data_IF_712636001260
#
_entry.id   IF_712636001260
#
_cell.length_a   1.000
_cell.length_b   1.000
_cell.length_c   1.000
_cell.angle_alpha   90.00
_cell.angle_beta   90.00
_cell.angle_gamma   90.00
#
_symmetry.space_group_name_H-M   'P 1'
#
loop_
_entity.id
_entity.type
_entity.pdbx_description
1 polymer ?
#
# COMPACT_ATOMS: atom_id res chain seq x y z
N UNK A 1 -22.01 -22.75 24.56
CA UNK A 1 -21.53 -22.79 23.38
C UNK A 1 -22.03 -20.94 23.46
N UNK A 2 -21.92 -20.03 23.99
CA UNK A 2 -22.19 -18.66 23.47
C UNK A 2 -22.77 -18.68 21.69
N UNK A 3 -23.95 -18.44 21.42
CA UNK A 3 -24.95 -18.26 19.66
C UNK A 3 -24.80 -16.71 19.63
N UNK A 4 -24.17 -15.70 20.48
CA UNK A 4 -24.01 -14.66 20.57
C UNK A 4 -23.17 -14.10 19.05
N UNK A 5 -23.36 -12.79 18.95
CA UNK A 5 -22.49 -12.07 18.03
C UNK A 5 -20.95 -12.00 18.09
N UNK A 6 -20.63 -12.12 19.21
CA UNK A 6 -19.12 -12.33 19.46
C UNK A 6 -18.88 -14.03 20.31
N UNK A 7 -19.50 -14.89 19.68
CA UNK A 7 -18.74 -16.44 19.90
C UNK A 7 -17.39 -16.09 19.33
N UNK A 8 -16.58 -17.52 19.63
CA UNK A 8 -15.80 -17.33 19.11
C UNK A 8 -15.53 -17.94 17.20
N UNK A 9 -16.78 -18.62 16.97
CA UNK A 9 -16.55 -18.77 15.10
C UNK A 9 -16.97 -17.36 14.39
N UNK A 10 -17.57 -16.82 14.94
CA UNK A 10 -18.12 -15.11 14.48
C UNK A 10 -16.38 -14.22 14.54
N UNK A 11 -15.82 -14.08 15.85
CA UNK A 11 -14.81 -13.78 15.79
C UNK A 11 -13.54 -14.08 15.01
N UNK A 12 -13.36 -15.36 15.09
CA UNK A 12 -12.77 -15.83 13.87
C UNK A 12 -13.00 -15.64 12.46
N UNK A 13 -14.28 -15.68 11.96
CA UNK A 13 -14.75 -15.48 10.74
C UNK A 13 -14.70 -13.79 10.73
N UNK A 14 -14.71 -13.15 11.04
CA UNK A 14 -14.50 -11.70 11.11
C UNK A 14 -12.86 -11.15 11.20
N UNK A 15 -11.75 -11.80 11.68
CA UNK A 15 -10.64 -11.77 11.88
C UNK A 15 -10.04 -11.98 10.59
N UNK A 16 -10.62 -13.27 10.03
CA UNK A 16 -10.14 -13.69 8.78
C UNK A 16 -10.88 -12.69 7.59
N UNK A 17 -11.70 -11.62 7.54
CA UNK A 17 -12.21 -10.71 6.49
C UNK A 17 -11.37 -9.42 6.79
N UNK A 18 -10.76 -9.38 8.15
CA UNK A 18 -9.86 -8.08 8.41
C UNK A 18 -9.48 -7.54 7.04
N UNK A 19 -8.65 -8.24 6.34
CA UNK A 19 -7.89 -7.51 5.37
C UNK A 19 -8.95 -7.05 4.16
N UNK A 20 -9.70 -7.27 3.94
CA UNK A 20 -10.77 -7.29 2.68
C UNK A 20 -12.23 -6.52 3.35
N UNK A 21 -11.72 -5.71 4.20
CA UNK A 21 -13.18 -5.17 4.95
C UNK A 21 -12.39 -3.67 4.52
N UNK A 22 -13.72 -2.64 4.39
CA UNK A 22 -13.49 -0.95 4.45
C UNK A 22 -13.06 -0.65 5.47
N UNK A 23 -12.65 0.35 5.51
CA UNK A 23 -11.67 1.37 6.34
C UNK A 23 -12.93 1.84 7.30
N UNK A 24 -14.25 2.21 7.06
CA UNK A 24 -15.48 2.73 7.37
C UNK A 24 -16.05 1.14 8.45
N UNK A 25 -15.89 0.43 7.67
CA UNK A 25 -15.96 -1.06 8.42
C UNK A 25 -15.86 -1.40 9.65
N UNK A 26 -14.55 -1.47 9.21
CA UNK A 26 -13.68 -1.86 10.48
C UNK A 26 -13.44 -1.00 11.86
N UNK A 27 -13.70 0.32 11.91
CA UNK A 27 -13.69 1.13 12.62
C UNK A 27 -15.19 1.03 13.45
N UNK A 28 -15.94 0.52 12.49
CA UNK A 28 -17.53 0.42 13.16
C UNK A 28 -17.27 -0.88 14.08
N UNK A 29 -16.75 -1.43 13.36
CA UNK A 29 -16.19 -3.27 14.35
C UNK A 29 -15.63 -2.84 15.21
N UNK A 30 -14.76 -2.02 15.68
CA UNK A 30 -13.57 -1.69 16.51
C UNK A 30 -14.91 -1.26 17.83
N UNK A 31 -15.22 -0.39 17.23
CA UNK A 31 -16.17 0.76 18.27
C UNK A 31 -17.50 -0.33 18.96
N UNK A 32 -17.79 -1.27 18.37
CA UNK A 32 -19.07 -2.02 18.73
C UNK A 32 -17.96 -3.61 19.78
N UNK A 33 -16.96 -3.57 18.82
CA UNK A 33 -15.67 -4.72 19.81
C UNK A 33 -15.95 -3.95 21.47
N UNK A 34 -15.21 -2.70 20.94
CA UNK A 34 -14.84 -2.03 22.43
C UNK A 34 -16.07 -1.75 23.48
N UNK A 35 -17.01 -1.76 23.20
CA UNK A 35 -17.90 -1.89 23.91
C UNK A 35 -18.79 -2.56 23.95
N UNK A 36 -18.47 -3.78 23.91
CA UNK A 36 -18.92 -5.46 24.29
C UNK A 36 -17.86 -5.73 25.03
N UNK A 37 -16.60 -5.45 25.26
CA UNK A 37 -15.54 -5.97 25.81
C UNK A 37 -15.60 -5.82 27.16
N UNK A 38 -16.88 -6.31 27.91
CA UNK A 38 -16.57 -5.96 29.69
C UNK A 38 -15.56 -7.36 30.15
N UNK A 39 -14.71 -7.48 29.71
CA UNK A 39 -14.20 -8.68 30.06
C UNK A 39 -12.42 -9.03 29.41
N UNK A 40 -12.39 -8.29 28.72
CA UNK A 40 -10.85 -8.98 27.88
C UNK A 40 -10.70 -9.78 26.79
N UNK A 41 -12.16 -10.09 26.16
CA UNK A 41 -12.05 -11.15 25.63
C UNK A 41 -11.47 -11.00 23.88
N UNK A 42 -12.29 -9.63 23.60
CA UNK A 42 -11.99 -9.21 22.64
C UNK A 42 -10.66 -7.92 22.05
N UNK A 43 -9.52 -8.27 23.05
CA UNK A 43 -8.72 -7.63 22.60
C UNK A 43 -7.65 -7.59 21.66
N UNK A 44 -7.30 -9.12 21.45
CA UNK A 44 -6.76 -9.65 20.31
C UNK A 44 -7.16 -9.18 19.11
N UNK A 45 -8.54 -9.04 18.56
CA UNK A 45 -10.10 -8.83 17.83
C UNK A 45 -9.51 -7.52 17.22
N UNK A 46 -9.80 -6.60 18.34
CA UNK A 46 -9.46 -5.03 18.28
C UNK A 46 -8.40 -4.61 17.94
N UNK A 47 -6.93 -4.95 18.40
CA UNK A 47 -5.67 -5.32 18.20
C UNK A 47 -5.20 -5.51 16.77
N UNK A 48 -5.62 -6.70 16.22
CA UNK A 48 -5.98 -7.58 14.69
C UNK A 48 -6.49 -5.99 13.65
N UNK A 49 -7.44 -4.80 14.41
CA UNK A 49 -8.22 -4.35 13.25
C UNK A 49 -7.61 -2.93 13.40
N UNK A 50 -6.75 -2.69 15.26
CA UNK A 50 -5.81 -1.70 14.66
C UNK A 50 -5.01 -1.82 14.27
N UNK A 51 -3.82 -2.89 13.80
CA UNK A 51 -2.63 -3.14 13.29
C UNK A 51 -2.99 -3.16 11.72
N UNK A 52 -4.19 -3.27 11.26
CA UNK A 52 -5.03 -3.36 9.99
C UNK A 52 -4.69 -1.81 9.27
N UNK A 53 -5.52 -1.30 10.30
CA UNK A 53 -6.00 0.72 10.24
C UNK A 53 -4.38 1.72 10.36
N UNK A 54 -4.19 1.00 10.68
CA UNK A 54 -2.32 1.22 10.64
C UNK A 54 -1.64 1.13 9.95
N UNK A 55 -1.96 -0.17 9.27
CA UNK A 55 -0.99 -0.38 7.67
C UNK A 55 -1.47 0.37 6.63
N UNK A 56 -2.87 0.65 6.57
CA UNK A 56 -3.31 1.27 5.70
C UNK A 56 -2.72 2.97 5.51
N UNK A 57 -2.25 3.24 4.37
CA UNK A 57 -2.01 4.62 3.92
C UNK A 57 -3.20 5.58 4.05
N UNK A 58 -4.21 4.79 3.52
CA UNK A 58 -5.41 5.93 3.04
C UNK A 58 -6.82 5.06 3.28
N UNK A 59 -7.93 6.01 3.63
CA UNK A 59 -9.30 5.07 4.00
C UNK A 59 -9.71 4.21 2.76
N UNK A 60 -9.87 2.81 2.89
CA UNK A 60 -10.12 2.29 1.52
C UNK A 60 -11.93 1.68 1.71
N UNK A 61 -12.58 1.20 0.23
CA UNK A 61 -13.78 1.25 0.14
C UNK A 61 -13.86 -0.29 0.34
N UNK A 62 -14.49 -1.22 -0.23
CA UNK A 62 -14.84 -2.39 0.39
C UNK A 62 -14.24 -2.90 -0.92
N UNK A 63 -14.52 -2.66 -2.11
CA UNK A 63 -13.96 -3.29 -3.57
C UNK A 63 -12.41 -3.27 -3.51
N UNK A 64 -11.97 -2.22 -2.80
CA UNK A 64 -10.53 -1.56 -3.32
C UNK A 64 -9.56 -2.47 -1.62
N UNK A 65 -10.54 -2.61 -0.52
CA UNK A 65 -10.19 -3.51 0.53
C UNK A 65 -9.54 -5.43 -0.05
N UNK A 66 -11.07 -5.44 -1.37
CA UNK A 66 -10.83 -7.25 -1.07
C UNK A 66 -9.93 -6.63 -2.74
N UNK A 67 -9.53 -6.20 -3.61
CA UNK A 67 -8.81 -6.17 -4.42
C UNK A 67 -7.08 -6.32 -3.72
N UNK A 68 -6.90 -5.18 -3.11
CA UNK A 68 -5.71 -5.52 -2.12
C UNK A 68 -5.65 -6.59 -1.22
N UNK A 69 -6.33 -7.10 -0.66
CA UNK A 69 -6.03 -8.65 0.08
C UNK A 69 -5.60 -9.81 -0.92
N UNK A 70 -6.75 -9.85 -2.14
CA UNK A 70 -6.40 -10.72 -3.07
C UNK A 70 -5.04 -10.50 -3.71
N UNK A 71 -4.53 -9.34 -4.09
CA UNK A 71 -2.65 -8.56 -4.20
C UNK A 71 -1.99 -9.20 -3.34
N UNK A 72 -2.50 -9.01 -2.09
CA UNK A 72 -1.75 -9.45 -0.23
C UNK A 72 -1.35 -10.82 -0.91
N UNK A 73 -1.99 -11.79 -1.09
CA UNK A 73 -1.86 -13.13 -0.98
C UNK A 73 -1.34 -13.77 -2.17
N UNK A 74 -1.47 -12.97 -2.97
CA UNK A 74 -0.63 -13.28 -4.79
C UNK A 74 0.75 -13.39 -4.50
N UNK A 75 0.88 -11.41 -4.16
CA UNK A 75 2.34 -11.09 -4.09
C UNK A 75 3.15 -11.99 -2.75
N UNK A 76 2.33 -12.84 -1.93
CA UNK A 76 3.07 -13.11 -0.74
C UNK A 76 4.38 -13.78 -1.42
N UNK A 77 5.53 -13.41 -0.36
CA UNK A 77 6.82 -13.86 -0.84
C UNK A 77 7.49 -13.75 -2.01
N UNK A 78 6.59 -12.75 -2.77
CA UNK A 78 7.22 -12.13 -3.98
C UNK A 78 8.64 -11.43 -3.60
N UNK A 79 9.81 -11.64 -4.82
CA UNK A 79 10.81 -10.69 -4.80
C UNK A 79 10.41 -9.23 -5.12
N UNK A 80 11.08 -8.08 -5.02
CA UNK A 80 10.13 -6.75 -5.03
C UNK A 80 10.64 -6.58 -6.85
N UNK A 81 10.95 -7.36 -7.55
CA UNK A 81 11.04 -7.18 -8.54
C UNK A 81 9.85 -7.70 -9.41
N UNK A 82 9.69 -9.01 -9.11
CA UNK A 82 8.18 -9.80 -9.17
C UNK A 82 6.86 -9.12 -8.55
N UNK A 83 7.00 -8.18 -7.12
CA UNK A 83 6.11 -8.02 -6.67
C UNK A 83 5.55 -6.55 -7.78
N UNK A 84 6.80 -6.14 -8.03
CA UNK A 84 6.58 -5.03 -9.56
C UNK A 84 6.19 -5.39 -10.66
N UNK A 85 6.42 -6.34 -11.00
CA UNK A 85 6.16 -7.48 -12.72
C UNK A 85 4.47 -7.19 -12.23
N UNK A 86 4.11 -8.00 -11.03
CA UNK A 86 2.90 -8.64 -10.60
C UNK A 86 2.05 -7.19 -10.92
N UNK A 87 3.06 -6.21 -9.88
CA UNK A 87 1.43 -5.17 -9.65
C UNK A 87 1.29 -3.87 -10.45
N UNK A 88 2.50 -3.80 -11.64
CA UNK A 88 2.38 -2.93 -12.78
C UNK A 88 1.60 -3.52 -13.87
N UNK A 89 1.92 -4.90 -13.97
CA UNK A 89 1.65 -5.83 -15.22
C UNK A 89 0.29 -6.65 -15.11
N UNK A 90 -0.59 -6.95 -14.19
CA UNK A 90 -1.40 -7.82 -13.69
C UNK A 90 -2.36 -6.74 -13.18
N UNK A 91 -2.26 -6.59 -11.42
CA UNK A 91 -2.59 -6.26 -10.90
C UNK A 91 -3.99 -5.23 -11.00
N UNK A 92 -2.70 -4.13 -11.38
CA UNK A 92 -3.21 -2.44 -11.72
C UNK A 92 -2.55 -1.76 -12.77
N UNK A 93 -2.19 -1.81 -13.94
CA UNK A 93 -1.23 -1.06 -14.98
C UNK A 93 -1.48 0.63 -14.16
N UNK A 94 0.07 1.08 -14.63
CA UNK A 94 -0.06 2.45 -14.15
C UNK A 94 -0.78 3.26 -15.01
N UNK A 95 -1.33 4.53 -14.45
CA UNK A 95 -2.19 5.24 -15.57
C UNK A 95 -1.19 6.61 -16.21
N UNK A 96 -1.65 6.86 -17.18
CA UNK A 96 -0.35 8.14 -17.72
C UNK A 96 0.72 9.08 -17.04
N UNK A 97 0.02 9.46 -16.13
CA UNK A 97 -0.02 9.81 -15.31
C UNK A 97 1.47 9.42 -14.14
N UNK A 98 1.20 8.49 -13.87
CA UNK A 98 1.72 7.52 -13.14
C UNK A 98 3.17 7.16 -14.11
N UNK A 99 2.72 6.75 -15.21
CA UNK A 99 3.78 6.57 -16.57
C UNK A 99 4.64 7.49 -16.65
N UNK A 100 4.35 8.16 -16.89
CA UNK A 100 5.01 9.59 -17.01
C UNK A 100 6.06 10.06 -16.35
N UNK A 101 5.71 9.86 -14.70
CA UNK A 101 6.94 9.87 -13.47
C UNK A 101 7.59 9.06 -13.46
N UNK A 102 6.87 7.49 -13.65
CA UNK A 102 7.81 6.82 -13.67
C UNK A 102 9.37 6.51 -14.69
N UNK A 103 8.65 7.32 -16.00
CA UNK A 103 9.97 7.61 -17.20
C UNK A 103 10.51 8.90 -16.61
N UNK A 104 10.35 9.86 -16.56
CA UNK A 104 11.18 10.80 -16.33
C UNK A 104 12.04 10.48 -14.57
N UNK A 105 11.74 9.82 -13.94
CA UNK A 105 12.62 9.41 -12.97
C UNK A 105 14.10 8.10 -13.47
N UNK A 106 13.18 7.37 -14.47
CA UNK A 106 13.93 6.06 -14.94
C UNK A 106 15.17 6.93 -15.80
N UNK A 107 14.84 8.01 -16.87
CA UNK A 107 15.44 8.74 -17.12
C UNK A 107 16.41 9.90 -17.06
N UNK A 108 15.90 10.43 -15.62
CA UNK A 108 16.94 10.89 -15.06
C UNK A 108 16.97 11.02 -13.46
N UNK A 109 18.21 9.63 -13.78
CA UNK A 109 18.54 9.11 -11.86
C UNK A 109 18.93 10.28 -11.23
N UNK A 110 18.76 10.31 -10.16
CA UNK A 110 18.75 11.87 -9.08
C UNK A 110 18.62 12.88 -9.14
N UNK A 111 17.68 13.19 -10.35
CA UNK A 111 16.74 14.19 -10.66
C UNK A 111 16.34 14.96 -8.72
N UNK A 112 16.35 15.87 -8.95
CA UNK A 112 16.16 16.90 -7.58
C UNK A 112 14.52 17.02 -8.47
N UNK A 113 13.40 17.56 -6.73
CA UNK A 113 12.15 17.44 -6.45
C UNK A 113 11.62 18.80 -7.19
N UNK A 114 12.43 19.52 -7.39
CA UNK A 114 12.00 21.12 -8.04
C UNK A 114 12.33 20.20 -9.42
N UNK A 115 13.26 20.03 -10.56
CA UNK A 115 13.33 19.92 -11.82
C UNK A 115 12.40 18.56 -12.20
N UNK A 116 12.22 17.60 -11.35
CA UNK A 116 11.38 16.44 -11.35
C UNK A 116 9.73 17.21 -11.79
N UNK A 117 9.05 18.32 -10.63
CA UNK A 117 8.10 18.70 -10.82
C UNK A 117 7.94 19.72 -11.52
N UNK A 118 8.79 20.02 -12.31
CA UNK A 118 9.07 21.07 -13.59
C UNK A 118 8.61 20.00 -14.91
N UNK A 119 9.41 18.68 -14.87
CA UNK A 119 8.64 18.05 -16.01
C UNK A 119 7.95 17.57 -16.01
N UNK A 120 7.18 17.61 -14.64
CA UNK A 120 6.03 16.88 -14.33
C UNK A 120 4.86 17.67 -14.48
N UNK A 121 4.96 18.98 -14.98
CA UNK A 121 3.58 19.97 -15.53
C UNK A 121 3.13 20.80 -14.27
N UNK A 122 4.53 20.94 -13.37
CA UNK A 122 4.62 21.54 -12.31
C UNK A 122 3.35 21.07 -11.22
N UNK A 123 2.47 19.65 -11.28
CA UNK A 123 1.92 18.86 -10.22
C UNK A 123 2.88 18.32 -9.28
N UNK A 124 2.01 18.11 -8.62
CA UNK A 124 2.07 17.58 -6.80
C UNK A 124 3.02 16.21 -7.05
N UNK A 125 4.52 15.93 -7.55
CA UNK A 125 4.79 14.40 -7.77
C UNK A 125 4.40 13.98 -6.33
N UNK A 126 4.98 14.81 -5.16
CA UNK A 126 5.07 13.92 -3.84
C UNK A 126 3.63 12.94 -4.01
N UNK A 127 2.37 13.22 -4.23
CA UNK A 127 1.36 12.73 -4.33
C UNK A 127 1.09 10.97 -5.19
N UNK A 128 1.61 11.49 -6.63
CA UNK A 128 1.82 10.43 -7.54
C UNK A 128 3.09 9.23 -7.28
N UNK A 129 3.89 9.49 -6.36
CA UNK A 129 5.01 8.80 -5.62
C UNK A 129 4.59 7.97 -4.50
N UNK A 130 3.03 8.26 -3.84
CA UNK A 130 2.48 7.98 -3.35
C UNK A 130 1.75 7.01 -4.03
N UNK A 131 1.16 7.28 -4.97
CA UNK A 131 -0.20 6.37 -5.82
C UNK A 131 0.17 5.14 -6.24
N UNK A 132 1.72 5.52 -6.66
CA UNK A 132 2.85 4.13 -7.35
C UNK A 132 2.31 2.80 -6.48
N UNK A 133 2.47 2.98 -4.98
CA UNK A 133 2.28 2.03 -4.23
C UNK A 133 1.11 1.42 -3.53
N UNK A 134 0.68 3.12 -3.33
CA UNK A 134 -1.15 2.90 -2.95
C UNK A 134 -1.99 2.20 -3.61
N UNK A 135 -1.87 2.49 -5.25
CA UNK A 135 -2.96 1.88 -5.71
C UNK A 135 -3.27 0.55 -5.81
N UNK A 136 -1.72 0.00 -5.28
CA UNK A 136 -1.59 -0.91 -5.86
C UNK A 136 -0.66 -1.91 -4.14
N UNK A 137 -1.58 -0.99 -3.21
CA UNK A 137 -0.81 -1.43 -2.11
C UNK A 137 -0.58 -2.86 -1.16
N UNK A 138 -1.77 -4.03 -1.56
CA UNK A 138 -1.80 -5.12 -1.22
C UNK A 138 -0.28 -6.09 -2.31
N UNK A 139 0.01 -5.65 -3.00
CA UNK A 139 1.61 -5.92 -3.81
C UNK A 139 2.35 -5.68 -2.90
N UNK A 140 2.55 -4.95 -2.27
CA UNK A 140 3.61 -4.13 -1.60
C UNK A 140 3.97 -4.44 -0.28
N UNK A 141 2.78 -4.88 0.36
CA UNK A 141 2.37 -4.83 1.62
C UNK A 141 3.56 -5.86 2.22
N UNK A 142 4.05 -7.04 1.93
CA UNK A 142 5.11 -7.35 2.79
C UNK A 142 6.09 -7.25 2.70
N UNK A 143 6.56 -5.88 1.74
CA UNK A 143 7.59 -5.35 1.73
C UNK A 143 7.91 -4.10 1.99
N UNK A 144 7.34 -3.91 3.08
CA UNK A 144 7.01 -2.24 3.21
C UNK A 144 7.60 -2.55 5.26
N UNK A 145 8.06 -2.04 5.43
CA UNK A 145 9.27 -2.45 7.14
C UNK A 145 7.89 -1.05 7.67
N UNK A 146 7.75 -0.78 8.89
CA UNK A 146 7.31 0.20 9.65
C UNK A 146 6.74 1.65 8.67
N UNK A 147 5.88 1.76 8.41
CA UNK A 147 5.84 2.60 7.43
C UNK A 147 5.67 4.29 8.04
N UNK A 148 6.19 5.00 7.23
CA UNK A 148 5.40 6.63 6.72
C UNK A 148 5.75 7.08 5.59
N UNK A 149 6.86 6.54 4.44
CA UNK A 149 6.87 7.04 3.22
C UNK A 149 7.00 5.31 2.52
N UNK A 150 5.80 4.89 1.70
CA UNK A 150 5.73 3.64 1.33
C UNK A 150 6.24 3.78 -0.20
N UNK A 151 6.93 4.72 -0.70
CA UNK A 151 7.29 4.81 -1.93
C UNK A 151 8.49 4.63 -2.14
N UNK A 152 9.01 4.75 -0.66
CA UNK A 152 10.90 4.48 -0.50
C UNK A 152 10.93 2.94 -0.85
N UNK A 153 9.61 1.70 -1.57
CA UNK A 153 10.03 0.70 -1.38
C UNK A 153 10.29 0.46 -3.18
N UNK A 154 10.20 0.97 -3.66
CA UNK A 154 10.12 1.69 -5.05
C UNK A 154 10.95 2.60 -5.77
N UNK A 155 11.61 3.60 -5.14
CA UNK A 155 12.16 4.77 -5.24
C UNK A 155 13.33 4.77 -3.71
N UNK A 156 14.02 5.38 -4.71
CA UNK A 156 15.50 6.14 -3.21
C UNK A 156 15.39 7.63 -2.83
N UNK A 157 15.67 7.55 -2.13
CA UNK A 157 15.40 9.23 -1.62
C UNK A 157 16.98 9.25 -0.82
N UNK A 158 17.39 10.67 -1.39
CA UNK A 158 18.30 11.68 -0.71
C UNK A 158 18.19 12.69 -0.85
N UNK A 159 18.91 13.16 0.56
CA UNK A 159 19.48 14.53 0.63
C UNK A 159 20.63 15.32 0.38
N UNK A 160 20.88 16.45 -1.20
CA UNK A 160 21.72 16.32 -1.37
C UNK A 160 21.46 18.27 -1.44
N UNK A 161 22.64 18.71 -0.30
CA UNK A 161 22.72 20.17 -0.47
C UNK A 161 21.22 20.65 0.11
N UNK A 162 20.68 19.95 0.69
CA UNK A 162 19.26 20.30 1.33
C UNK A 162 18.00 20.22 0.43
N UNK A 163 18.06 19.49 -0.61
CA UNK A 163 17.21 19.11 -1.33
C UNK A 163 17.27 17.58 -1.69
N UNK A 164 15.67 17.55 -1.60
CA UNK A 164 15.30 15.55 -1.67
C UNK A 164 15.43 15.69 -3.83
N UNK A 165 16.28 14.25 -3.84
CA UNK A 165 16.51 13.80 -5.00
C UNK A 165 15.32 12.17 -4.89
N UNK A 166 15.91 11.99 -6.16
CA UNK A 166 15.00 10.41 -6.54
C UNK A 166 15.36 9.27 -7.42
N UNK A 167 15.95 8.22 -7.23
CA UNK A 167 16.13 7.35 -8.31
C UNK A 167 15.02 5.80 -8.45
N UNK A 168 15.08 5.67 -9.16
CA UNK A 168 14.20 4.30 -9.06
C UNK A 168 15.27 3.56 -8.65
N UNK A 169 14.66 2.44 -7.32
CA UNK A 169 15.82 1.13 -7.26
C UNK A 169 15.94 0.31 -8.45
N UNK A 170 17.32 0.15 -8.80
CA UNK A 170 17.80 -1.07 -10.09
C UNK A 170 16.82 -1.96 -10.44
N UNK A 171 16.21 -2.51 -9.22
CA UNK A 171 15.30 -4.16 -9.45
C UNK A 171 13.92 -3.40 -10.21
N UNK A 172 13.78 -2.31 -9.58
CA UNK A 172 12.58 -1.48 -9.80
C UNK A 172 12.38 -1.15 -11.44
N UNK A 173 13.58 -0.62 -11.55
CA UNK A 173 13.75 -0.27 -12.87
C UNK A 173 13.92 -1.41 -14.41
N UNK A 174 14.44 -2.08 -13.70
CA UNK A 174 14.41 -3.65 -14.92
C UNK A 174 13.06 -4.25 -14.97
N UNK A 175 12.79 -4.10 -13.65
CA UNK A 175 11.24 -4.72 -13.92
C UNK A 175 10.08 -3.57 -14.51
N UNK A 176 10.16 -2.70 -14.38
CA UNK A 176 9.90 -1.89 -15.71
C UNK A 176 9.80 -1.74 -16.96
N UNK A 177 10.76 -1.57 -17.29
CA UNK A 177 11.60 -1.84 -18.59
C UNK A 177 11.10 -3.26 -19.21
N UNK A 178 11.18 -4.62 -18.43
CA UNK A 178 10.96 -5.43 -19.24
C UNK A 178 9.11 -5.39 -19.26
N UNK A 179 8.28 -4.57 -19.10
CA UNK A 179 7.07 -4.04 -18.71
C UNK A 179 6.42 -3.25 -19.91
N UNK A 180 7.67 -2.66 -20.70
CA UNK A 180 7.21 -1.61 -21.47
C UNK A 180 6.59 -0.26 -20.72
N UNK A 181 7.21 -0.28 -19.28
CA UNK A 181 6.34 0.57 -18.80
C UNK A 181 7.49 2.05 -18.81
N UNK A 182 8.67 1.98 -18.81
CA UNK A 182 9.58 2.81 -18.66
C UNK A 182 10.66 2.54 -19.67
#
# INVERSE_FOLDING_TARGET
MSKGPFSEKNIKNARDRIPSTSTKRLREWRERAKSADSAGHLMDFIAAIDDELEARPIDVDGDAAEANATWAREAAGMTLADAVRYGFGQARPPSSKERLLLKILAEHPGISAEECTRLFNNEGMGLYLGHLVYERYGCFRHLLPGHKDQSSVLVRKEKIAGRQHYWLRPEVKAALEELDVV
#
